data_IF_111764898364
#
_entry.id   IF_111764898364
#
_cell.length_a   1.000
_cell.length_b   1.000
_cell.length_c   1.000
_cell.angle_alpha   90.00
_cell.angle_beta   90.00
_cell.angle_gamma   90.00
#
_symmetry.space_group_name_H-M   'P 1'
#
loop_
_entity.id
_entity.type
_entity.pdbx_description
1 polymer ?
#
# COMPACT_ATOMS: atom_id res chain seq x y z
N UNK A 1 -25.99 -14.94 -14.53
CA UNK A 1 -26.02 -14.00 -13.81
C UNK A 1 -23.83 -13.97 -13.11
N UNK A 2 -23.82 -12.60 -12.83
CA UNK A 2 -22.10 -12.37 -12.70
C UNK A 2 -22.03 -12.83 -11.23
N UNK A 3 -20.64 -13.40 -10.83
CA UNK A 3 -20.04 -13.50 -9.61
C UNK A 3 -19.33 -12.25 -9.12
N UNK A 4 -19.61 -11.71 -8.41
CA UNK A 4 -18.74 -10.16 -7.67
C UNK A 4 -17.61 -10.75 -7.03
N UNK A 5 -16.23 -10.03 -7.29
CA UNK A 5 -15.08 -10.23 -6.30
C UNK A 5 -14.64 -9.18 -6.14
N UNK A 6 -14.63 -8.86 -5.16
CA UNK A 6 -14.24 -7.48 -3.89
C UNK A 6 -12.68 -7.83 -3.86
N UNK A 7 -12.02 -6.87 -4.23
CA UNK A 7 -10.52 -6.71 -3.90
C UNK A 7 -10.39 -5.40 -2.88
N UNK A 8 -10.07 -6.08 -1.63
CA UNK A 8 -10.35 -4.88 -0.16
C UNK A 8 -8.95 -4.68 0.20
N UNK A 9 -7.62 -4.50 -0.55
CA UNK A 9 -6.46 -4.55 -0.10
C UNK A 9 -6.16 -5.85 0.22
N UNK A 10 -4.83 -5.39 1.56
CA UNK A 10 -5.06 -4.12 1.96
C UNK A 10 -4.25 -3.02 1.33
N UNK A 11 -3.97 -1.75 1.79
CA UNK A 11 -3.18 -1.10 1.89
C UNK A 11 -1.08 -1.68 1.68
N UNK A 12 -0.83 -0.99 0.35
CA UNK A 12 0.80 -1.31 0.42
C UNK A 12 0.98 -2.99 -0.09
N UNK A 13 -0.40 -3.13 -0.79
CA UNK A 13 0.23 -4.57 -1.33
C UNK A 13 0.24 -4.75 -2.84
N UNK A 14 0.59 -3.28 -3.61
CA UNK A 14 0.44 -3.52 -5.11
C UNK A 14 -0.85 -3.03 -5.60
N UNK A 15 -1.79 -2.96 -4.60
CA UNK A 15 -3.15 -2.34 -5.14
C UNK A 15 -3.42 -1.65 -6.56
N UNK A 16 -2.43 -0.32 -6.45
CA UNK A 16 -2.27 0.60 -7.50
C UNK A 16 -2.23 -0.40 -9.07
N UNK A 17 -0.82 -1.08 -8.74
CA UNK A 17 -0.22 -1.91 -10.32
C UNK A 17 -1.48 -2.84 -10.66
N UNK A 18 -2.06 -3.37 -9.74
CA UNK A 18 -3.36 -4.22 -10.02
C UNK A 18 -4.50 -3.56 -10.86
N UNK A 19 -5.01 -2.44 -10.11
CA UNK A 19 -5.77 -1.47 -10.91
C UNK A 19 -5.42 -1.06 -11.94
N UNK A 20 -4.32 -0.17 -11.78
CA UNK A 20 -3.84 0.32 -13.67
C UNK A 20 -3.82 -0.68 -14.53
N UNK A 21 -3.31 -1.58 -14.16
CA UNK A 21 -3.15 -2.94 -15.08
C UNK A 21 -4.65 -3.20 -15.85
N UNK A 22 -5.28 -4.07 -14.86
CA UNK A 22 -6.69 -4.59 -14.95
C UNK A 22 -7.82 -2.96 -15.76
N UNK A 23 -7.66 -1.78 -14.68
CA UNK A 23 -8.11 -0.70 -15.95
C UNK A 23 -7.79 -0.79 -17.55
N UNK A 24 -6.55 -0.52 -17.67
CA UNK A 24 -6.08 -0.57 -18.99
C UNK A 24 -6.57 -1.78 -19.69
N UNK A 25 -6.40 -2.97 -19.46
CA UNK A 25 -6.65 -4.21 -20.30
C UNK A 25 -7.96 -4.12 -20.02
N UNK A 26 -8.98 -3.97 -19.69
CA UNK A 26 -10.98 -4.34 -19.16
C UNK A 26 -10.67 -4.36 -21.07
N UNK A 27 -10.66 -4.22 -21.35
CA UNK A 27 -11.27 -4.51 -23.34
C UNK A 27 -10.76 -6.30 -23.36
N UNK A 28 -9.67 -6.59 -23.49
CA UNK A 28 -8.98 -7.82 -23.55
C UNK A 28 -9.62 -8.42 -22.51
N UNK A 29 -9.71 -8.03 -20.83
CA UNK A 29 -9.91 -8.94 -19.98
C UNK A 29 -11.65 -9.23 -20.02
N UNK A 30 -12.59 -8.38 -20.47
CA UNK A 30 -14.04 -8.72 -20.96
C UNK A 30 -14.08 -9.99 -21.69
N UNK A 31 -13.02 -9.98 -22.86
CA UNK A 31 -12.97 -11.02 -23.48
C UNK A 31 -12.77 -12.60 -23.30
N UNK A 32 -12.19 -12.54 -22.30
CA UNK A 32 -12.15 -13.66 -20.65
C UNK A 32 -13.17 -13.61 -19.49
N UNK A 33 -14.33 -13.00 -19.71
CA UNK A 33 -15.58 -12.80 -18.73
C UNK A 33 -14.94 -11.75 -17.24
N UNK A 34 -14.03 -11.21 -17.96
CA UNK A 34 -13.42 -10.44 -16.43
C UNK A 34 -14.31 -9.10 -16.49
N UNK A 35 -15.48 -8.58 -16.08
CA UNK A 35 -15.71 -7.26 -16.20
C UNK A 35 -14.91 -6.45 -15.64
N UNK A 36 -14.46 -5.22 -15.92
CA UNK A 36 -13.49 -4.29 -14.54
C UNK A 36 -14.52 -2.92 -14.87
N UNK A 37 -15.58 -2.53 -14.03
CA UNK A 37 -16.31 -1.45 -14.58
C UNK A 37 -15.55 0.21 -14.57
N UNK A 38 -15.80 1.05 -15.23
CA UNK A 38 -15.27 2.40 -14.95
C UNK A 38 -16.25 2.91 -13.73
N UNK A 39 -15.21 3.32 -12.98
CA UNK A 39 -16.07 4.34 -11.46
C UNK A 39 -15.13 5.14 -11.35
N UNK A 40 -16.03 6.54 -11.08
CA UNK A 40 -15.65 7.73 -10.82
C UNK A 40 -14.18 8.39 -11.87
N UNK A 41 -13.64 8.77 -11.74
CA UNK A 41 -12.20 9.06 -12.22
C UNK A 41 -10.73 8.74 -12.06
N UNK A 42 -10.69 7.63 -11.10
CA UNK A 42 -9.77 7.09 -10.90
C UNK A 42 -9.59 5.50 -11.68
N UNK A 43 -8.97 4.70 -11.23
CA UNK A 43 -8.70 3.61 -11.79
C UNK A 43 -9.25 2.59 -11.40
N UNK A 44 -8.84 2.60 -9.65
CA UNK A 44 -9.29 1.72 -8.39
C UNK A 44 -10.84 2.15 -8.32
N UNK A 45 -11.61 1.86 -7.58
CA UNK A 45 -12.94 2.07 -7.18
C UNK A 45 -13.26 2.85 -6.26
N UNK A 46 -12.19 3.56 -6.03
CA UNK A 46 -12.52 4.26 -4.07
C UNK A 46 -13.49 5.22 -4.19
N UNK A 47 -14.33 5.55 -5.43
CA UNK A 47 -15.39 6.16 -5.36
C UNK A 47 -16.42 5.80 -4.86
N UNK A 48 -16.67 4.05 -5.13
CA UNK A 48 -17.70 3.60 -3.97
C UNK A 48 -17.79 3.27 -2.48
N UNK A 49 -16.59 3.54 -2.19
CA UNK A 49 -16.08 3.69 -0.85
C UNK A 49 -16.37 5.15 0.08
N UNK A 50 -17.12 5.91 -1.08
CA UNK A 50 -16.95 7.35 -0.36
C UNK A 50 -18.28 7.52 0.12
N UNK A 51 -19.16 5.97 0.43
CA UNK A 51 -20.69 5.94 0.89
C UNK A 51 -20.11 5.50 2.23
N UNK A 52 -19.41 5.06 2.73
CA UNK A 52 -18.79 4.79 4.29
C UNK A 52 -17.99 6.06 5.16
N UNK A 53 -17.04 6.07 4.25
CA UNK A 53 -15.14 6.66 4.41
C UNK A 53 -15.62 7.95 3.51
N UNK A 54 -15.28 9.15 4.17
CA UNK A 54 -14.83 10.81 2.97
C UNK A 54 -13.54 10.49 2.57
N UNK A 55 -13.52 10.32 0.76
CA UNK A 55 -12.98 10.28 0.59
C UNK A 55 -12.55 11.77 -0.35
N UNK A 56 -11.33 12.26 -0.29
CA UNK A 56 -10.70 13.49 -0.99
C UNK A 56 -10.97 13.29 -2.31
N UNK A 57 -11.03 14.41 -3.36
CA UNK A 57 -10.91 14.50 -4.98
C UNK A 57 -9.46 13.90 -5.32
N UNK A 58 -8.88 13.19 -6.24
CA UNK A 58 -9.99 12.88 -7.18
C UNK A 58 -10.71 11.41 -6.70
N UNK A 59 -10.57 11.09 -6.01
CA UNK A 59 -11.07 9.48 -5.40
C UNK A 59 -12.64 9.25 -5.09
N UNK A 60 -13.11 10.37 -4.22
CA UNK A 60 -14.33 10.62 -3.97
C UNK A 60 -15.24 10.76 -5.56
N UNK A 61 -16.18 10.16 -5.61
CA UNK A 61 -17.32 10.15 -6.80
C UNK A 61 -17.88 12.04 -6.60
N UNK A 62 -18.07 12.38 -8.03
CA UNK A 62 -19.18 13.70 -8.19
C UNK A 62 -20.53 13.41 -7.65
N UNK A 63 -21.12 12.35 -7.67
CA UNK A 63 -22.35 12.14 -7.48
C UNK A 63 -22.55 11.55 -6.52
N UNK A 64 -23.50 10.53 -6.05
CA UNK A 64 -24.21 9.39 -4.86
C UNK A 64 -23.17 8.09 -5.12
N UNK A 65 -22.68 7.86 -4.16
CA UNK A 65 -22.28 6.50 -4.12
C UNK A 65 -23.03 5.43 -4.24
N UNK A 66 -24.44 5.85 -3.81
CA UNK A 66 -25.28 4.68 -3.80
C UNK A 66 -25.77 4.12 -4.95
N UNK A 67 -26.67 5.77 -5.67
CA UNK A 67 -26.99 5.69 -7.08
C UNK A 67 -25.73 4.91 -8.31
N UNK A 68 -24.12 4.91 -8.23
CA UNK A 68 -23.53 4.39 -8.82
C UNK A 68 -23.30 2.87 -8.16
N UNK A 69 -23.19 2.31 -6.93
CA UNK A 69 -23.49 0.85 -7.01
C UNK A 69 -24.86 0.48 -7.22
N UNK A 70 -25.93 1.21 -7.46
CA UNK A 70 -27.11 0.28 -8.37
C UNK A 70 -26.59 0.75 -9.50
N UNK A 71 -26.01 1.24 -10.18
CA UNK A 71 -26.15 1.66 -11.64
C UNK A 71 -25.36 0.28 -12.38
N UNK A 72 -24.10 -0.10 -11.49
CA UNK A 72 -23.07 -1.43 -11.66
C UNK A 72 -23.78 -2.54 -11.53
N UNK A 73 -24.63 -3.03 -10.66
CA UNK A 73 -25.39 -4.08 -10.43
C UNK A 73 -26.57 -4.04 -11.47
N UNK A 74 -27.16 -3.18 -11.79
CA UNK A 74 -28.01 -2.93 -12.93
C UNK A 74 -27.61 -3.43 -14.20
N UNK A 75 -25.72 -2.80 -14.54
CA UNK A 75 -25.38 -3.30 -15.85
C UNK A 75 -24.36 -4.43 -15.73
N UNK A 76 -24.71 -5.02 -14.82
CA UNK A 76 -23.34 -6.06 -15.12
C UNK A 76 -23.71 -7.35 -14.07
N UNK A 77 -24.88 -7.63 -13.11
CA UNK A 77 -24.97 -8.18 -12.44
C UNK A 77 -25.34 -9.60 -13.33
N UNK A 78 -26.56 -9.47 -13.94
CA UNK A 78 -27.21 -10.15 -15.19
C UNK A 78 -26.40 -10.82 -16.15
N UNK A 79 -25.05 -10.22 -16.14
CA UNK A 79 -23.96 -10.93 -17.27
C UNK A 79 -23.48 -12.08 -16.82
N UNK A 80 -23.01 -12.76 -18.04
CA UNK A 80 -21.70 -13.74 -17.65
C UNK A 80 -20.48 -13.36 -16.98
N UNK A 81 -19.98 -14.21 -16.27
CA UNK A 81 -18.54 -13.88 -15.74
C UNK A 81 -18.40 -13.05 -14.30
N UNK A 82 -17.63 -12.84 -14.45
CA UNK A 82 -17.07 -11.55 -12.77
C UNK A 82 -16.59 -10.22 -13.03
N UNK A 83 -17.72 -10.06 -11.75
CA UNK A 83 -17.65 -8.29 -12.38
C UNK A 83 -16.46 -8.26 -10.91
N UNK A 84 -14.92 -7.35 -11.50
CA UNK A 84 -14.09 -7.05 -10.26
C UNK A 84 -14.07 -5.55 -9.46
N UNK A 85 -14.24 -6.00 -8.35
CA UNK A 85 -14.44 -4.18 -7.58
C UNK A 85 -13.19 -4.44 -6.96
N UNK A 86 -12.29 -2.99 -7.06
CA UNK A 86 -10.99 -3.19 -6.25
C UNK A 86 -10.86 -1.73 -5.29
N UNK A 87 -10.70 -1.47 -4.15
CA UNK A 87 -10.51 -0.94 -3.55
C UNK A 87 -9.75 -1.15 -1.79
N UNK A 88 -8.41 -0.86 -1.73
CA UNK A 88 -8.27 -0.64 -0.57
C UNK A 88 -8.60 -0.12 0.35
N UNK A 89 -9.45 0.84 0.12
CA UNK A 89 -10.45 1.65 1.67
C UNK A 89 -11.37 0.94 1.83
N UNK A 90 -11.99 -0.42 1.25
CA UNK A 90 -12.56 -1.63 1.75
C UNK A 90 -12.11 -1.33 3.43
N UNK A 91 -10.78 -2.04 3.58
CA UNK A 91 -10.51 -2.53 4.77
C UNK A 91 -10.28 -1.44 5.67
N UNK A 92 -10.21 -0.45 5.49
CA UNK A 92 -10.22 1.00 6.20
C UNK A 92 -11.03 0.63 7.53
N UNK A 93 -10.36 0.90 8.69
CA UNK A 93 -10.56 0.45 10.12
C UNK A 93 -11.17 2.00 10.40
N UNK A 94 -10.05 2.87 10.43
CA UNK A 94 -10.14 3.88 11.36
C UNK A 94 -9.66 5.43 10.31
N UNK A 95 -10.31 6.46 10.71
CA UNK A 95 -11.08 6.90 11.41
C UNK A 95 -12.82 6.36 11.48
N UNK A 96 -13.07 5.88 9.69
CA UNK A 96 -14.11 5.45 9.71
C UNK A 96 -13.87 4.22 8.88
N UNK A 97 -14.84 3.35 8.91
CA UNK A 97 -14.43 1.98 8.39
C UNK A 97 -15.81 1.92 7.87
N UNK A 98 -16.14 0.81 6.37
CA UNK A 98 -16.99 0.42 5.52
C UNK A 98 -18.24 -0.20 6.88
N UNK A 99 -19.39 -0.35 6.57
CA UNK A 99 -21.09 -1.13 6.82
C UNK A 99 -20.57 -2.38 5.74
N UNK A 100 -20.22 -2.97 6.66
CA UNK A 100 -19.89 -4.19 5.98
C UNK A 100 -21.53 -5.15 5.38
N UNK A 101 -22.51 -4.94 6.57
CA UNK A 101 -24.16 -5.41 6.95
C UNK A 101 -24.61 -4.22 4.98
N UNK A 102 -24.64 -3.26 5.10
CA UNK A 102 -24.62 -2.54 3.28
C UNK A 102 -23.86 -3.05 2.70
N UNK A 103 -22.55 -3.36 2.66
CA UNK A 103 -22.03 -3.72 1.18
C UNK A 103 -22.50 -5.02 1.05
N UNK A 104 -22.82 -5.95 1.87
CA UNK A 104 -23.30 -7.06 1.37
C UNK A 104 -24.64 -7.16 1.28
N UNK A 105 -25.24 -6.34 1.50
CA UNK A 105 -26.96 -5.50 0.46
C UNK A 105 -26.53 -5.61 -0.33
N UNK A 106 -25.25 -4.34 -1.20
CA UNK A 106 -24.90 -3.84 -1.96
C UNK A 106 -24.67 -5.06 -3.11
N UNK A 107 -24.32 -6.23 -2.80
CA UNK A 107 -23.94 -7.80 -3.40
C UNK A 107 -25.26 -8.75 -3.77
N UNK A 108 -26.05 -8.72 -3.03
CA UNK A 108 -27.20 -9.68 -3.34
C UNK A 108 -27.46 -9.39 -4.82
N UNK A 109 -27.40 -8.48 -5.55
CA UNK A 109 -28.21 -8.87 -6.84
C UNK A 109 -26.92 -9.64 -7.66
N UNK A 110 -26.23 -10.21 -7.34
CA UNK A 110 -25.03 -11.20 -7.83
C UNK A 110 -25.05 -12.34 -7.70
N UNK A 111 -24.68 -13.35 -8.24
CA UNK A 111 -25.05 -14.80 -8.07
C UNK A 111 -24.36 -15.31 -7.02
N UNK A 112 -22.66 -14.71 -6.42
CA UNK A 112 -22.19 -14.90 -5.41
C UNK A 112 -21.20 -13.72 -5.11
N UNK A 113 -20.71 -13.48 -4.44
CA UNK A 113 -19.72 -12.95 -3.53
C UNK A 113 -18.59 -13.67 -3.01
N UNK A 114 -17.34 -12.74 -3.39
CA UNK A 114 -15.51 -13.54 -3.00
C UNK A 114 -15.07 -11.52 -2.98
N UNK A 115 -14.34 -11.88 -1.04
CA UNK A 115 -13.48 -11.21 -1.06
C UNK A 115 -12.15 -11.24 -0.93
N UNK A 116 -11.14 -10.82 -1.97
CA UNK A 116 -10.04 -11.38 -2.03
C UNK A 116 -9.41 -9.78 -0.88
N UNK A 117 -8.44 -10.24 0.05
CA UNK A 117 -7.88 -9.41 0.44
C UNK A 117 -6.13 -9.82 0.76
N UNK A 118 -5.49 -9.00 0.63
CA UNK A 118 -3.65 -8.89 0.10
C UNK A 118 -3.81 -8.81 1.59
N UNK A 119 -2.50 -9.56 2.18
CA UNK A 119 -1.91 -9.06 3.39
C UNK A 119 -0.36 -8.85 3.34
N UNK A 120 0.96 -8.30 4.06
CA UNK A 120 1.70 -7.61 3.97
C UNK A 120 2.55 -8.01 5.42
N UNK A 121 3.76 -8.88 5.67
CA UNK A 121 4.57 -8.82 6.24
C UNK A 121 4.39 -7.43 7.47
N UNK A 122 3.94 -7.88 8.66
CA UNK A 122 3.50 -6.27 9.53
C UNK A 122 4.72 -5.52 9.58
N UNK A 123 5.66 -5.73 9.60
CA UNK A 123 6.94 -5.16 9.61
C UNK A 123 7.31 -4.07 8.29
N UNK A 124 7.26 -4.48 6.92
CA UNK A 124 7.17 -4.40 5.74
C UNK A 124 6.69 -3.27 5.48
N UNK A 125 5.01 -3.66 6.03
CA UNK A 125 3.62 -3.19 5.92
C UNK A 125 4.03 -1.64 6.80
N UNK A 126 4.33 -1.30 8.16
CA UNK A 126 4.63 -0.52 9.23
C UNK A 126 5.25 0.28 8.28
N UNK A 127 6.61 0.16 7.96
CA UNK A 127 7.31 0.97 7.20
C UNK A 127 6.93 1.87 6.10
N UNK A 128 6.24 0.28 5.04
CA UNK A 128 5.35 1.04 4.16
C UNK A 128 4.45 2.55 4.10
N UNK A 129 3.73 2.56 5.63
CA UNK A 129 2.72 2.98 6.06
C UNK A 129 3.64 4.48 6.40
N UNK A 130 4.43 3.95 7.02
CA UNK A 130 5.41 5.38 7.74
C UNK A 130 5.54 6.44 6.18
N UNK A 131 6.46 5.80 5.41
CA UNK A 131 6.85 6.28 4.20
C UNK A 131 5.84 7.24 3.60
N UNK A 132 4.57 6.86 3.73
CA UNK A 132 3.49 7.13 2.69
C UNK A 132 3.02 8.25 3.53
N UNK A 133 3.20 8.19 4.46
CA UNK A 133 2.63 9.27 5.91
C UNK A 133 3.83 10.52 5.70
N UNK A 134 4.82 10.26 5.71
CA UNK A 134 5.97 11.23 5.58
C UNK A 134 5.93 12.03 4.08
N UNK A 135 5.64 11.54 3.33
CA UNK A 135 4.86 12.06 2.00
C UNK A 135 4.18 12.55 1.83
N UNK A 136 2.94 12.45 2.42
CA UNK A 136 1.56 12.68 1.63
C UNK A 136 1.71 14.07 3.28
N UNK A 137 2.43 13.98 4.14
CA UNK A 137 1.88 14.88 5.35
C UNK A 137 3.23 15.21 6.14
N UNK A 138 3.59 16.07 7.22
CA UNK A 138 4.59 15.96 7.92
C UNK A 138 4.44 14.78 8.89
N UNK A 139 5.78 14.27 9.06
CA UNK A 139 6.08 12.85 9.58
C UNK A 139 6.05 12.83 10.67
N UNK A 140 5.22 11.39 11.39
CA UNK A 140 5.21 11.58 13.11
C UNK A 140 6.73 11.32 13.52
N UNK A 141 6.53 11.24 15.47
CA UNK A 141 7.84 10.90 15.32
C UNK A 141 7.57 9.24 15.27
N UNK A 142 8.87 8.46 14.90
CA UNK A 142 8.84 7.35 14.23
C UNK A 142 8.69 6.21 15.42
N UNK A 143 9.15 6.78 16.69
CA UNK A 143 9.06 5.65 18.29
C UNK A 143 7.79 5.84 18.44
N UNK A 144 6.91 7.45 18.48
CA UNK A 144 5.53 7.21 19.05
C UNK A 144 4.73 6.65 17.78
N UNK A 145 4.97 6.64 16.68
CA UNK A 145 4.22 5.77 15.43
C UNK A 145 4.40 4.09 15.59
N UNK A 146 5.66 3.87 15.91
CA UNK A 146 6.23 2.59 16.33
C UNK A 146 5.25 2.05 17.18
N UNK A 147 5.51 2.61 18.68
CA UNK A 147 4.56 2.19 19.67
C UNK A 147 3.15 2.44 19.81
N UNK A 148 2.78 3.54 18.75
CA UNK A 148 0.69 2.92 18.28
C UNK A 148 0.43 1.80 17.58
N UNK A 149 1.44 1.87 16.66
CA UNK A 149 1.18 0.57 16.17
C UNK A 149 1.44 -0.45 16.68
N UNK A 150 1.91 -1.24 17.53
CA UNK A 150 2.36 -2.11 18.82
C UNK A 150 1.49 -2.34 19.48
N UNK A 151 0.87 -1.08 20.31
CA UNK A 151 -0.61 -1.13 21.17
C UNK A 151 -1.61 -1.36 20.87
N UNK A 152 -1.65 -0.63 19.17
CA UNK A 152 -3.28 -0.68 19.18
C UNK A 152 -3.76 -1.73 18.27
N UNK A 153 -2.90 -2.12 17.65
CA UNK A 153 -2.74 -3.22 16.26
C UNK A 153 -3.15 -2.73 15.57
N UNK A 154 -3.12 -1.01 14.62
CA UNK A 154 -3.37 -0.40 13.80
C UNK A 154 -2.15 0.67 13.26
N UNK A 155 -2.05 0.45 12.03
CA UNK A 155 -0.79 1.77 11.54
C UNK A 155 -1.54 2.61 10.64
N UNK A 156 -1.83 3.75 10.67
CA UNK A 156 -2.65 4.62 10.26
C UNK A 156 -4.01 4.47 10.18
N UNK A 157 -5.07 3.70 10.72
CA UNK A 157 -5.94 3.37 10.99
C UNK A 157 -6.28 1.84 9.55
N UNK A 158 -4.67 1.31 9.40
CA UNK A 158 -4.89 0.02 8.85
C UNK A 158 -4.70 -1.41 9.72
N UNK A 159 -5.46 -2.31 9.85
CA UNK A 159 -5.37 -3.59 11.06
C UNK A 159 -4.08 -4.13 10.34
N UNK A 160 -3.38 -4.44 11.37
CA UNK A 160 -2.02 -4.88 11.66
C UNK A 160 -2.50 -6.39 12.20
N UNK A 161 -3.34 -6.84 13.21
CA UNK A 161 -3.82 -8.11 13.26
C UNK A 161 -4.64 -8.53 11.95
N UNK A 162 -4.16 -9.35 11.61
CA UNK A 162 -5.38 -9.85 10.22
C UNK A 162 -6.17 -11.01 10.96
N UNK A 163 -6.00 -11.67 12.40
CA UNK A 163 -7.21 -12.53 12.41
C UNK A 163 -8.34 -11.51 13.47
N UNK A 164 -8.21 -9.95 13.81
CA UNK A 164 -9.11 -9.17 13.86
C UNK A 164 -9.74 -8.69 12.94
N UNK A 165 -8.79 -8.70 11.93
CA UNK A 165 -9.17 -7.94 10.38
C UNK A 165 -10.60 -9.18 9.52
N UNK A 166 -9.83 -10.41 9.78
CA UNK A 166 -10.73 -11.54 8.76
C UNK A 166 -12.19 -11.93 10.26
N UNK A 167 -11.90 -11.49 11.32
CA UNK A 167 -13.14 -11.91 12.34
C UNK A 167 -14.37 -10.63 12.02
N UNK A 168 -14.08 -9.51 11.96
CA UNK A 168 -14.36 -8.10 11.21
C UNK A 168 -15.24 -8.59 10.10
N UNK A 169 -14.98 -8.90 9.03
CA UNK A 169 -15.46 -9.44 7.15
C UNK A 169 -16.33 -10.53 7.88
N UNK A 170 -15.89 -11.40 8.78
CA UNK A 170 -16.96 -12.30 8.86
C UNK A 170 -18.35 -11.71 9.20
N UNK A 171 -18.20 -11.30 10.29
CA UNK A 171 -19.52 -10.32 10.91
C UNK A 171 -20.51 -9.93 9.12
N UNK A 172 -20.27 -10.16 8.22
CA UNK A 172 -20.97 -9.92 6.98
C UNK A 172 -20.60 -10.85 6.04
N UNK A 173 -19.59 -11.25 5.86
CA UNK A 173 -19.35 -12.12 4.86
C UNK A 173 -19.38 -13.80 5.25
N UNK A 174 -19.36 -14.95 4.48
CA UNK A 174 -19.52 -16.15 4.82
C UNK A 174 -17.58 -16.74 4.42
N UNK A 175 -16.94 -17.51 5.80
CA UNK A 175 -15.90 -17.86 5.60
C UNK A 175 -15.55 -18.21 4.42
N UNK A 176 -16.03 -18.90 3.46
CA UNK A 176 -15.56 -19.16 2.21
C UNK A 176 -15.71 -18.32 1.13
N UNK A 177 -16.24 -17.25 1.02
CA UNK A 177 -16.38 -15.90 0.34
C UNK A 177 -15.32 -15.66 0.65
N UNK A 178 -14.48 -15.75 1.54
CA UNK A 178 -13.10 -14.99 2.06
C UNK A 178 -11.96 -15.09 1.77
N UNK A 179 -11.12 -14.75 0.58
CA UNK A 179 -9.62 -15.41 0.27
C UNK A 179 -8.93 -14.49 1.04
N UNK A 180 -7.80 -14.83 1.50
CA UNK A 180 -6.87 -14.20 1.83
C UNK A 180 -5.00 -14.16 1.30
N UNK A 181 -4.73 -13.39 0.69
CA UNK A 181 -3.02 -13.80 0.09
C UNK A 181 -1.71 -13.35 1.10
N UNK A 182 -0.84 -13.73 0.65
CA UNK A 182 0.79 -13.11 1.05
C UNK A 182 1.26 -12.10 0.24
N UNK A 183 1.34 -11.15 -0.14
CA UNK A 183 2.09 -9.92 -0.88
C UNK A 183 3.16 -10.21 -0.90
N UNK A 184 4.15 -11.28 -0.35
CA UNK A 184 5.36 -11.54 -0.26
C UNK A 184 5.19 -12.66 -0.94
N UNK A 185 4.65 -13.41 -1.30
CA UNK A 185 4.62 -14.79 -1.75
C UNK A 185 3.92 -14.49 -3.48
N UNK A 186 2.36 -13.49 -3.04
CA UNK A 186 2.39 -12.86 -4.78
C UNK A 186 3.12 -12.39 -5.64
N UNK A 187 4.20 -11.66 -4.68
CA UNK A 187 4.96 -10.61 -5.17
C UNK A 187 5.88 -11.37 -5.80
N UNK A 188 6.47 -13.19 -5.25
CA UNK A 188 7.55 -13.75 -5.37
C UNK A 188 7.25 -15.12 -6.83
N UNK A 189 5.62 -14.97 -6.77
CA UNK A 189 5.18 -15.68 -8.25
C UNK A 189 5.20 -15.12 -9.42
N UNK A 190 5.06 -16.15 -10.37
CA UNK A 190 4.95 -16.09 -11.87
C UNK A 190 4.02 -15.36 -12.20
N UNK A 191 4.53 -13.92 -12.77
CA UNK A 191 3.69 -12.89 -13.18
C UNK A 191 3.62 -11.96 -11.97
N UNK A 192 4.12 -12.07 -10.75
CA UNK A 192 3.99 -11.11 -9.68
C UNK A 192 2.64 -11.28 -9.06
N UNK A 193 2.61 -10.08 -9.04
CA UNK A 193 0.77 -9.49 -7.81
C UNK A 193 0.17 -9.66 -9.07
N UNK A 194 0.78 -9.08 -9.80
CA UNK A 194 -0.93 -10.00 -11.01
C UNK A 194 -1.16 -10.91 -11.71
N UNK A 195 -0.44 -11.77 -11.63
CA UNK A 195 -0.07 -13.29 -12.25
C UNK A 195 -0.98 -13.72 -11.03
N UNK A 196 -0.94 -13.42 -9.58
CA UNK A 196 -0.86 -14.31 -8.87
C UNK A 196 -3.00 -13.84 -8.87
N UNK A 197 -3.55 -12.41 -9.09
CA UNK A 197 -4.87 -12.21 -9.21
C UNK A 197 -5.47 -12.88 -10.20
N UNK A 198 -4.69 -12.49 -11.90
CA UNK A 198 -5.70 -13.73 -12.47
C UNK A 198 -5.61 -15.04 -12.16
N UNK A 199 -4.85 -15.66 -11.31
CA UNK A 199 -4.95 -17.59 -10.82
C UNK A 199 -5.72 -17.20 -9.89
N UNK A 200 -6.35 -16.35 -9.17
CA UNK A 200 -7.46 -15.85 -8.06
C UNK A 200 -8.46 -16.24 -8.84
N UNK A 201 -8.41 -15.36 -9.71
CA UNK A 201 -9.62 -14.89 -11.06
C UNK A 201 -10.05 -16.06 -11.96
N UNK A 202 -9.28 -17.14 -11.94
CA UNK A 202 -9.16 -18.47 -12.66
C UNK A 202 -9.42 -17.49 -14.33
N UNK A 203 -8.57 -16.85 -14.35
CA UNK A 203 -8.48 -16.06 -15.53
C UNK A 203 -7.22 -17.20 -16.62
N UNK A 204 -7.44 -17.64 -18.11
CA UNK A 204 -6.70 -18.54 -18.73
C UNK A 204 -5.68 -17.34 -19.55
N UNK A 205 -4.91 -16.31 -18.28
CA UNK A 205 -3.65 -14.86 -19.15
C UNK A 205 -2.85 -15.24 -17.95
N UNK A 206 -2.09 -15.38 -18.81
CA UNK A 206 -0.82 -14.93 -18.52
C UNK A 206 -0.20 -13.14 -18.20
N UNK A 207 0.21 -12.60 -17.01
CA UNK A 207 0.78 -11.38 -16.52
C UNK A 207 1.37 -10.39 -17.99
N UNK A 208 2.13 -11.27 -19.06
CA UNK A 208 3.01 -10.82 -19.61
C UNK A 208 2.09 -10.54 -21.13
N UNK A 209 1.17 -10.73 -21.11
CA UNK A 209 -0.29 -10.47 -21.89
C UNK A 209 -1.05 -9.69 -21.53
N UNK A 210 -0.79 -8.77 -20.30
CA UNK A 210 -1.25 -7.24 -20.05
C UNK A 210 0.05 -6.16 -20.70
N UNK A 211 -1.17 -5.22 -20.83
CA UNK A 211 0.34 -4.30 -20.90
C UNK A 211 0.55 -3.73 -19.57
N UNK A 212 1.23 -3.55 -19.22
CA UNK A 212 2.11 -2.67 -17.93
C UNK A 212 1.39 -1.10 -17.78
N UNK A 213 1.08 -0.95 -17.22
CA UNK A 213 0.76 1.02 -16.67
C UNK A 213 2.34 1.66 -16.08
N UNK A 214 2.22 2.18 -16.75
CA UNK A 214 3.89 3.44 -16.53
C UNK A 214 4.96 2.37 -17.50
N UNK A 215 5.80 3.68 -17.21
CA UNK A 215 7.42 3.76 -18.15
C UNK A 215 8.22 2.54 -18.01
N UNK A 216 8.08 1.48 -16.50
CA UNK A 216 9.34 0.45 -16.61
C UNK A 216 8.71 -0.51 -16.11
N UNK A 217 8.92 -1.51 -16.92
CA UNK A 217 8.89 -3.15 -16.32
C UNK A 217 8.33 -3.42 -15.12
N UNK A 218 7.42 -2.83 -14.98
CA UNK A 218 6.09 -3.24 -13.71
C UNK A 218 6.76 -2.36 -12.67
N UNK A 219 7.50 -1.67 -12.68
CA UNK A 219 8.62 -1.16 -11.05
C UNK A 219 8.16 0.37 -10.91
N UNK A 220 6.76 0.69 -10.75
CA UNK A 220 6.02 1.91 -10.83
C UNK A 220 6.72 2.44 -9.00
N UNK A 221 7.01 3.00 -8.90
CA UNK A 221 7.96 4.06 -7.59
C UNK A 221 9.28 2.85 -7.00
N UNK A 222 10.11 2.88 -7.46
CA UNK A 222 11.20 2.53 -6.28
C UNK A 222 10.95 3.45 -5.26
N UNK A 223 10.39 3.67 -4.35
CA UNK A 223 10.62 3.57 -2.80
C UNK A 223 12.04 4.64 -2.85
N UNK A 224 12.37 5.87 -2.17
CA UNK A 224 13.46 5.59 -1.23
C UNK A 224 13.49 5.10 -0.17
N UNK A 225 15.05 5.04 -0.22
CA UNK A 225 16.03 4.22 1.11
C UNK A 225 15.11 4.59 2.30
N UNK A 226 14.08 3.46 3.25
CA UNK A 226 13.69 3.92 4.26
C UNK A 226 14.07 4.80 5.17
N UNK A 227 15.54 4.46 5.64
CA UNK A 227 16.32 5.14 6.83
C UNK A 227 16.68 6.80 6.09
N UNK A 228 16.95 7.04 5.04
CA UNK A 228 17.40 8.10 4.22
C UNK A 228 15.83 8.72 4.30
N UNK A 229 14.71 8.32 3.66
CA UNK A 229 13.74 9.22 3.97
C UNK A 229 12.68 9.95 5.44
N UNK A 230 13.34 8.81 6.29
CA UNK A 230 12.95 8.76 7.71
C UNK A 230 13.50 9.81 8.38
N UNK A 231 15.06 10.13 8.32
CA UNK A 231 16.14 11.07 8.24
C UNK A 231 15.79 12.60 7.64
N UNK A 232 15.44 12.38 6.21
CA UNK A 232 15.16 13.66 5.73
C UNK A 232 13.65 14.57 6.16
N UNK A 233 12.90 13.45 6.43
CA UNK A 233 11.70 14.52 7.43
C UNK A 233 11.83 14.70 8.56
N UNK A 234 13.11 13.86 9.51
CA UNK A 234 13.28 14.52 10.83
C UNK A 234 13.60 15.80 10.82
N UNK A 235 14.35 16.13 9.37
CA UNK A 235 14.99 17.31 9.49
C UNK A 235 14.22 18.42 8.83
N UNK A 236 13.22 17.93 8.16
CA UNK A 236 12.55 19.08 7.22
C UNK A 236 11.24 19.28 8.10
N UNK A 237 11.47 18.79 9.48
CA UNK A 237 9.95 19.27 10.38
C UNK A 237 9.80 20.92 10.50
N UNK A 238 8.44 21.46 10.76
CA UNK A 238 7.45 20.93 10.70
C UNK A 238 6.69 20.56 8.99
N UNK A 239 7.50 20.67 8.10
CA UNK A 239 7.35 20.63 6.72
C UNK A 239 7.49 18.82 6.38
N UNK A 240 6.83 18.72 5.31
CA UNK A 240 7.24 17.49 4.32
C UNK A 240 8.96 17.46 3.72
N UNK A 241 9.32 16.29 3.68
CA UNK A 241 11.08 16.51 2.94
C UNK A 241 10.61 16.23 2.21
N UNK A 242 11.37 17.23 0.81
CA UNK A 242 11.89 17.47 -0.54
C UNK A 242 12.67 16.65 -0.88
N UNK A 243 12.24 16.21 -2.21
CA UNK A 243 13.08 15.09 -3.00
C UNK A 243 14.62 15.11 -2.98
N UNK A 244 15.07 16.39 -3.28
CA UNK A 244 16.36 16.72 -3.20
C UNK A 244 17.45 16.41 -2.02
N UNK A 245 16.29 16.31 -0.85
CA UNK A 245 16.64 16.15 0.51
C UNK A 245 17.10 14.28 1.19
N UNK A 246 16.17 14.03 0.41
CA UNK A 246 15.88 12.66 0.66
C UNK A 246 17.03 12.04 -0.10
N UNK A 247 17.58 12.58 -1.76
CA UNK A 247 18.64 11.78 -2.30
C UNK A 247 19.89 12.45 -1.51
N UNK A 248 20.35 13.69 -1.21
CA UNK A 248 21.16 14.02 -0.38
C UNK A 248 21.83 12.96 1.07
N UNK A 249 20.62 12.65 1.62
CA UNK A 249 20.59 11.63 2.88
C UNK A 249 21.14 10.63 2.71
N UNK A 250 20.59 9.66 1.64
CA UNK A 250 20.64 8.48 0.83
C UNK A 250 22.02 8.49 0.57
N UNK A 251 22.60 9.95 -0.04
CA UNK A 251 24.12 9.50 -0.76
C UNK A 251 25.39 9.77 0.68
N UNK A 252 24.72 10.29 1.74
CA UNK A 252 25.33 10.44 2.77
C UNK A 252 25.81 9.20 3.77
N UNK A 253 24.55 8.47 3.48
CA UNK A 253 24.10 7.43 4.45
C UNK A 253 24.83 5.88 3.33
N UNK A 254 25.03 6.05 1.83
CA UNK A 254 25.34 4.78 1.47
C UNK A 254 27.27 5.32 1.27
N UNK A 255 27.28 6.46 1.30
CA UNK A 255 28.70 6.78 1.31
C UNK A 255 29.47 6.37 3.05
N UNK A 256 28.63 6.35 4.11
CA UNK A 256 29.13 6.02 5.13
C UNK A 256 29.06 4.19 5.71
N UNK A 257 28.29 3.53 5.14
CA UNK A 257 27.46 2.08 5.21
C UNK A 257 27.69 1.25 4.00
N UNK A 258 27.97 1.35 3.19
CA UNK A 258 28.50 0.93 1.67
C UNK A 258 27.09 1.48 0.64
N UNK A 259 27.35 0.96 -0.81
CA UNK A 259 26.52 1.62 -1.65
C UNK A 259 25.43 0.07 -2.01
N UNK A 260 25.71 -1.01 -0.98
CA UNK A 260 24.33 -1.89 -0.89
C UNK A 260 24.19 -1.44 0.06
N UNK A 261 23.77 -0.49 0.87
CA UNK A 261 22.98 -0.75 2.07
C UNK A 261 21.38 -0.54 1.73
N UNK A 262 21.18 -1.47 2.62
CA UNK A 262 19.35 -1.19 2.82
C UNK A 262 19.00 -0.69 4.67
N UNK A 263 18.54 0.41 3.77
CA UNK A 263 18.04 0.84 5.65
C UNK A 263 16.44 0.66 6.15
N UNK A 264 16.36 0.34 7.64
CA UNK A 264 15.26 0.08 7.43
C UNK A 264 15.08 1.69 9.20
N UNK A 265 13.73 1.81 9.30
CA UNK A 265 13.25 2.72 10.13
C UNK A 265 12.91 2.26 11.66
N UNK A 266 13.49 1.46 11.61
CA UNK A 266 13.28 0.40 12.99
C UNK A 266 14.52 -0.04 13.90
N UNK A 267 15.17 -0.09 14.90
CA UNK A 267 16.26 -0.63 15.80
C UNK A 267 15.80 -1.84 15.72
N UNK A 268 17.15 -2.72 16.01
CA UNK A 268 16.82 -4.15 16.37
C UNK A 268 16.06 -4.85 17.33
N UNK A 269 16.10 -4.11 18.24
CA UNK A 269 14.89 -3.78 19.97
C UNK A 269 13.38 -3.84 19.11
N UNK A 270 13.17 -2.33 18.60
CA UNK A 270 11.87 -2.76 17.95
C UNK A 270 11.49 -3.69 16.79
N UNK A 271 12.51 -4.03 16.29
CA UNK A 271 12.22 -5.04 15.19
C UNK A 271 11.91 -6.64 15.95
N UNK A 272 12.51 -7.09 17.27
CA UNK A 272 12.22 -7.68 18.15
C UNK A 272 10.86 -7.66 18.83
N UNK A 273 10.65 -6.87 18.76
CA UNK A 273 9.16 -6.15 19.60
C UNK A 273 8.07 -6.42 18.29
N UNK A 274 8.17 -6.15 17.05
CA UNK A 274 6.70 -6.42 16.40
C UNK A 274 7.38 -7.79 15.68
N UNK A 275 8.39 -8.54 15.96
CA UNK A 275 8.45 -10.06 15.57
C UNK A 275 7.77 -10.35 17.16
N UNK A 276 8.05 -9.94 18.49
CA UNK A 276 7.31 -10.89 19.26
C UNK A 276 5.90 -10.59 19.14
N UNK A 277 5.55 -9.23 19.11
CA UNK A 277 4.01 -8.94 18.82
C UNK A 277 2.76 -9.55 17.91
N UNK A 278 3.37 -9.69 16.74
CA UNK A 278 2.61 -10.24 15.88
C UNK A 278 3.05 -11.95 15.16
N UNK A 279 4.00 -12.17 15.76
CA UNK A 279 4.04 -13.67 15.19
C UNK A 279 3.52 -14.50 15.52
N UNK A 280 3.14 -14.25 17.06
CA UNK A 280 1.77 -15.45 17.46
C UNK A 280 0.22 -14.85 16.67
N UNK A 281 0.38 -14.05 16.85
CA UNK A 281 -1.01 -13.90 16.24
C UNK A 281 -1.47 -14.22 14.67
N UNK A 282 0.02 -14.23 13.96
CA UNK A 282 -0.07 -14.73 12.20
C UNK A 282 -0.42 -16.14 12.69
N UNK A 283 0.54 -16.83 13.46
CA UNK A 283 0.28 -18.22 13.60
C UNK A 283 -1.11 -18.59 13.83
N UNK A 284 -1.77 -17.85 14.68
CA UNK A 284 -3.08 -18.05 15.87
C UNK A 284 -4.08 -17.88 14.09
N UNK A 285 -3.75 -16.79 13.13
CA UNK A 285 -4.68 -16.66 11.73
C UNK A 285 -4.20 -17.52 10.75
N UNK A 286 -3.36 -18.08 10.50
CA UNK A 286 -3.18 -19.07 9.65
C UNK A 286 -3.79 -20.60 10.32
N UNK A 287 -3.45 -20.74 11.46
CA UNK A 287 -3.94 -22.07 12.21
C UNK A 287 -5.71 -21.60 12.05
N UNK A 288 -6.04 -21.14 12.44
CA UNK A 288 -7.81 -20.40 12.02
C UNK A 288 -8.19 -20.63 10.99
N UNK A 289 -7.08 -20.40 9.42
CA UNK A 289 -7.73 -20.21 8.36
C UNK A 289 -7.31 -21.37 7.95
N UNK A 290 -6.67 -22.74 8.44
CA UNK A 290 -5.82 -23.83 7.66
C UNK A 290 -7.13 -24.71 7.19
N UNK A 291 -8.21 -25.08 7.69
CA UNK A 291 -9.51 -25.60 7.47
C UNK A 291 -9.87 -25.47 5.78
N UNK A 292 -9.84 -23.94 5.25
CA UNK A 292 -10.40 -23.44 4.32
C UNK A 292 -9.55 -22.52 3.26
N UNK A 293 -8.26 -22.44 3.95
CA UNK A 293 -7.06 -22.08 2.67
C UNK A 293 -5.61 -22.56 3.93
N UNK A 294 -5.52 -24.27 3.36
CA UNK A 294 -4.54 -24.90 4.29
C UNK A 294 -2.93 -23.93 3.53
N UNK A 295 -2.76 -23.49 2.90
CA UNK A 295 -1.75 -23.41 1.69
C UNK A 295 -1.21 -21.72 1.91
N UNK A 296 -2.11 -20.98 3.23
CA UNK A 296 -2.25 -19.57 3.16
C UNK A 296 -0.58 -19.59 4.67
N UNK A 297 0.30 -18.78 3.97
CA UNK A 297 1.19 -18.68 5.05
C UNK A 297 1.69 -17.34 4.53
N UNK A 298 1.85 -16.62 5.71
CA UNK A 298 2.10 -15.14 5.96
C UNK A 298 3.96 -15.22 6.20
N UNK A 299 4.08 -13.43 5.21
CA UNK A 299 5.49 -13.59 5.07
C UNK A 299 5.77 -13.92 6.98
N UNK A 300 7.41 -14.46 6.44
CA UNK A 300 7.96 -14.52 8.16
C UNK A 300 8.34 -12.87 8.36
N UNK A 301 8.76 -12.56 9.55
CA UNK A 301 8.77 -11.29 10.30
C UNK A 301 9.98 -11.29 10.65
N UNK A 302 11.02 -12.38 10.28
CA UNK A 302 12.52 -12.29 11.07
C UNK A 302 13.14 -11.41 10.37
N UNK A 303 14.03 -10.83 11.00
CA UNK A 303 14.84 -9.78 10.74
C UNK A 303 16.40 -10.56 10.07
N UNK A 304 17.35 -10.16 8.92
CA UNK A 304 18.19 -11.24 8.31
C UNK A 304 19.24 -10.37 9.62
N UNK A 305 19.18 -9.29 9.66
CA UNK A 305 20.65 -8.74 10.13
C UNK A 305 21.08 -7.68 10.51
N UNK A 306 20.79 -7.60 8.66
CA UNK A 306 22.02 -7.00 7.53
C UNK A 306 21.60 -5.44 7.93
N UNK A 307 20.42 -5.11 7.85
CA UNK A 307 19.75 -4.00 7.67
C UNK A 307 20.65 -2.62 8.82
N UNK A 308 20.22 -1.19 7.86
CA UNK A 308 20.90 -0.48 8.40
C UNK A 308 20.06 0.00 9.33
N UNK A 309 19.66 -0.03 10.66
CA UNK A 309 19.08 0.74 11.60
C UNK A 309 19.24 2.27 11.91
N UNK A 310 18.23 2.40 13.13
CA UNK A 310 18.50 4.01 13.41
C UNK A 310 19.38 4.22 14.56
N UNK A 311 19.33 2.88 15.29
CA UNK A 311 20.03 2.59 16.02
C UNK A 311 21.92 3.01 15.64
N UNK A 312 21.99 2.90 14.48
CA UNK A 312 23.14 3.13 13.84
C UNK A 312 23.76 4.31 13.25
N UNK A 313 22.53 5.23 13.67
CA UNK A 313 23.02 6.72 13.12
C UNK A 313 23.39 7.52 14.33
N UNK A 314 24.68 7.11 14.63
CA UNK A 314 25.85 7.65 15.63
C UNK A 314 25.80 9.16 15.44
N UNK A 315 26.13 10.35 16.53
CA UNK A 315 26.25 11.57 16.52
C UNK A 315 27.76 11.79 15.20
N UNK A 316 28.72 11.21 14.78
CA UNK A 316 29.25 11.48 13.58
C UNK A 316 28.89 10.97 12.57
N UNK A 317 27.73 10.29 12.24
CA UNK A 317 27.02 10.23 11.25
C UNK A 317 25.86 11.69 10.79
N UNK A 318 24.95 11.91 11.58
CA UNK A 318 24.48 12.83 12.06
C UNK A 318 25.37 14.60 11.41
N UNK A 319 26.71 14.20 11.99
CA UNK A 319 27.43 15.59 11.47
C UNK A 319 28.16 15.28 10.09
N UNK A 320 27.86 14.38 9.39
CA UNK A 320 28.23 14.10 8.25
C UNK A 320 27.11 14.57 7.17
N UNK A 321 25.65 14.00 7.96
CA UNK A 321 24.49 14.83 7.28
C UNK A 321 24.43 16.33 7.13
N UNK A 322 24.63 16.99 8.62
CA UNK A 322 24.17 18.37 8.40
C UNK A 322 25.59 19.10 7.86
N UNK A 323 26.56 18.98 7.89
CA UNK A 323 27.53 19.18 7.15
C UNK A 323 26.90 19.22 5.39
N UNK A 324 26.64 17.99 5.35
CA UNK A 324 26.24 18.25 3.28
C UNK A 324 24.54 18.82 3.10
N UNK A 325 23.86 19.40 3.95
CA UNK A 325 22.89 19.83 4.42
C UNK A 325 23.68 21.07 4.05
N UNK A 326 24.39 22.05 5.31
CA UNK A 326 24.82 23.08 5.42
C UNK A 326 25.31 23.21 3.48
N UNK A 327 26.29 22.58 3.17
CA UNK A 327 27.04 22.51 2.64
C UNK A 327 26.00 23.03 0.63
N UNK A 328 25.28 22.19 0.91
CA UNK A 328 23.66 21.92 0.03
C UNK A 328 23.21 23.57 -0.51
N UNK A 329 23.11 24.35 0.97
CA UNK A 329 22.38 25.32 1.31
C UNK A 329 23.37 26.48 0.80
N UNK A 330 24.33 26.85 0.60
CA UNK A 330 25.51 27.73 0.46
C UNK A 330 25.73 27.24 -0.61
N UNK A 331 25.57 26.17 -1.45
CA UNK A 331 25.50 26.02 -2.71
C UNK A 331 24.35 26.55 -3.72
N UNK A 332 23.23 26.49 -3.47
CA UNK A 332 22.12 26.96 -3.53
C UNK A 332 21.64 28.25 -3.76
N UNK A 333 22.14 29.22 -2.59
CA UNK A 333 22.12 30.60 -2.57
C UNK A 333 23.28 31.07 -3.16
N UNK A 334 24.30 30.72 -3.55
CA UNK A 334 25.37 31.22 -4.70
C UNK A 334 24.87 31.39 -5.51
N UNK A 335 23.92 29.43 -6.33
CA UNK A 335 23.42 29.74 -7.28
C UNK A 335 22.29 30.73 -7.69
N UNK A 336 21.42 30.75 -6.95
CA UNK A 336 20.67 32.45 -6.73
C UNK A 336 20.81 33.20 -7.16
N UNK A 337 21.96 33.35 -6.07
CA UNK A 337 22.79 34.81 -6.61
C UNK A 337 23.66 35.45 -7.51
N UNK A 338 23.97 34.02 -8.24
CA UNK A 338 24.50 34.28 -9.82
C UNK A 338 23.50 34.52 -10.48
N UNK A 339 22.05 34.45 -10.62
CA UNK A 339 20.89 34.13 -11.46
C UNK A 339 20.35 35.59 -11.05
N UNK A 340 20.31 36.30 -10.16
CA UNK A 340 19.97 37.36 -9.65
C UNK A 340 20.78 38.33 -10.39
N UNK A 341 22.40 37.99 -10.45
CA UNK A 341 23.01 39.31 -10.69
C UNK A 341 22.81 39.02 -12.91
N UNK A 342 23.08 37.60 -13.06
CA UNK A 342 22.85 37.85 -14.86
C UNK A 342 21.32 38.26 -15.11
N UNK A 343 20.66 38.32 -14.57
CA UNK A 343 18.95 39.22 -15.00
C UNK A 343 19.04 40.29 -14.48
N UNK A 344 20.03 40.98 -13.45
CA UNK A 344 19.95 42.55 -13.27
C UNK A 344 21.26 42.98 -14.50
N UNK A 345 21.97 42.52 -15.50
CA UNK A 345 22.80 42.89 -16.18
C UNK A 345 22.69 42.22 -17.42
N UNK A 346 21.21 43.39 -18.28
CA UNK A 346 20.73 43.08 -19.48
C UNK A 346 20.20 44.80 -19.06
N UNK A 347 20.92 45.86 -20.17
CA UNK A 347 20.75 47.00 -20.44
C UNK A 347 19.01 47.46 -21.04
#
# INVERSE_FOLDING_TARGET
>A
MARLVLHIGLHKTATTTIQDTLFHNRALLSDYGLIYPFVGETRGHHGLVSRWVPMPRPYSLRGDPEAEWIRIAKDYADAEGIVFLSSEEFSRAHPRRVDLDDLRRLSEPYESVQVICMLRGQRAFLQSVYAQISRDRPAPEVRAFIRSALSSGFADGLWMDYKALAAHLETAFQPDELTFLSYEAAAASEGGVVGEMLRQLGLPLEASALKPFGAGNGRSNVSADPLAAMVAAAISRPGVAPAPLIGLVDSVLRGQFGAEMRGTIFTPDESAEIVRRFSPLNASFESWRSALQPDLKLASLSVSGEEIGRDRLTRPVWEKIARAVYRSGDTAQAARARKEAMVGASP
#
